data_IF_790406684587
#
_entry.id   IF_790406684587
#
_cell.length_a   1.000
_cell.length_b   1.000
_cell.length_c   1.000
_cell.angle_alpha   90.00
_cell.angle_beta   90.00
_cell.angle_gamma   90.00
#
_symmetry.space_group_name_H-M   'P 1'
#
loop_
_entity.id
_entity.type
_entity.pdbx_description
1 polymer ?
#
# COMPACT_ATOMS: atom_id res chain seq x y z
N UNK A 1 7.40 -3.33 -18.58
CA UNK A 1 7.20 -4.21 -17.66
C UNK A 1 6.72 -3.68 -16.17
N UNK A 2 5.54 -3.53 -15.70
CA UNK A 2 4.74 -3.43 -14.47
C UNK A 2 5.71 -4.24 -13.69
N UNK A 3 6.38 -3.76 -12.16
CA UNK A 3 7.48 -4.46 -11.13
C UNK A 3 6.45 -4.22 -9.79
N UNK A 4 6.22 -5.19 -9.00
CA UNK A 4 5.54 -4.47 -7.78
C UNK A 4 6.71 -5.18 -6.90
N UNK A 5 7.23 -4.51 -5.57
CA UNK A 5 8.19 -4.75 -4.81
C UNK A 5 7.40 -4.33 -3.33
N UNK A 6 8.04 -4.96 -2.19
CA UNK A 6 7.58 -5.13 -1.08
C UNK A 6 8.93 -3.97 -0.22
N UNK A 7 7.86 -2.47 0.28
CA UNK A 7 8.41 -1.36 0.68
C UNK A 7 9.04 -1.87 2.18
N UNK A 8 10.51 -1.39 1.83
CA UNK A 8 11.26 -1.28 3.26
C UNK A 8 11.19 -0.23 4.17
N UNK A 9 9.96 -0.19 4.48
CA UNK A 9 10.13 0.84 5.93
C UNK A 9 10.46 0.84 7.27
N UNK A 10 11.60 1.37 7.21
CA UNK A 10 12.29 1.43 8.55
C UNK A 10 11.82 1.17 9.55
N UNK A 11 10.60 2.66 10.02
CA UNK A 11 10.27 2.71 11.20
C UNK A 11 8.36 2.50 11.06
N UNK A 12 8.28 1.11 10.21
CA UNK A 12 6.81 0.89 10.60
C UNK A 12 6.55 -0.12 11.18
N UNK A 13 5.11 -0.18 11.79
CA UNK A 13 5.12 -1.48 12.80
C UNK A 13 4.28 -2.18 12.12
N UNK A 14 4.35 -3.23 12.34
CA UNK A 14 3.57 -4.64 11.79
C UNK A 14 1.82 -4.27 11.78
N UNK A 15 1.20 -3.69 11.13
CA UNK A 15 -0.23 -4.03 11.41
C UNK A 15 -0.56 -5.04 11.64
N UNK A 16 -1.38 -5.60 12.69
CA UNK A 16 -2.68 -6.79 12.83
C UNK A 16 -3.44 -7.03 11.87
N UNK A 17 -3.68 -5.98 10.70
CA UNK A 17 -5.02 -6.53 10.05
C UNK A 17 -3.58 -7.43 8.60
N UNK A 18 -2.98 -6.55 8.06
CA UNK A 18 -2.18 -6.21 6.57
C UNK A 18 -0.86 -7.72 6.57
N UNK A 19 -1.18 -8.20 6.03
CA UNK A 19 0.00 -9.45 6.16
C UNK A 19 1.11 -9.25 5.42
N UNK A 20 0.57 -8.50 4.13
CA UNK A 20 1.77 -7.72 3.11
C UNK A 20 1.11 -6.72 2.01
N UNK A 21 2.08 -5.73 2.06
CA UNK A 21 2.14 -4.81 0.52
C UNK A 21 3.22 -4.87 0.10
N UNK A 22 2.47 -5.03 -1.63
CA UNK A 22 3.57 -4.43 -2.55
C UNK A 22 3.55 -3.54 -3.85
N UNK A 23 4.24 -2.71 -3.75
CA UNK A 23 4.04 -1.38 -4.63
C UNK A 23 4.71 -1.01 -6.08
N UNK A 24 3.97 -0.81 -6.74
CA UNK A 24 4.64 -0.56 -8.09
C UNK A 24 4.67 1.19 -8.52
N UNK A 25 5.84 1.67 -7.82
CA UNK A 25 6.46 3.09 -8.27
C UNK A 25 6.10 4.12 -9.30
N UNK A 26 5.96 3.15 -10.68
CA UNK A 26 6.10 3.33 -12.34
C UNK A 26 4.76 3.54 -12.20
N UNK A 27 3.56 2.77 -11.62
CA UNK A 27 2.12 2.71 -11.77
C UNK A 27 1.39 3.81 -10.96
N UNK A 28 2.08 3.71 -9.56
CA UNK A 28 1.70 4.04 -8.18
C UNK A 28 0.15 3.65 -8.08
N UNK A 29 0.42 2.22 -8.14
CA UNK A 29 -0.17 0.92 -7.56
C UNK A 29 0.08 0.64 -6.37
N UNK A 30 -0.63 0.15 -5.66
CA UNK A 30 -0.07 -1.56 -4.55
C UNK A 30 -1.08 -2.44 -4.39
N UNK A 31 -0.74 -3.60 -4.52
CA UNK A 31 -1.19 -4.76 -3.72
C UNK A 31 -1.49 -5.05 -1.85
N UNK A 32 -2.50 -4.97 -1.57
CA UNK A 32 -2.81 -5.35 0.11
C UNK A 32 -3.05 -6.68 0.22
N UNK A 33 -2.51 -7.23 1.07
CA UNK A 33 -2.99 -8.43 1.23
C UNK A 33 -3.44 -8.12 2.96
N UNK A 34 -4.64 -9.25 2.99
CA UNK A 34 -4.86 -8.94 4.29
C UNK A 34 -5.19 -9.73 5.47
N UNK A 35 -4.67 -10.25 6.09
CA UNK A 35 -4.50 -11.25 7.29
C UNK A 35 -5.92 -12.19 7.15
N UNK A 36 -7.27 -11.93 6.70
CA UNK A 36 -8.06 -13.05 5.98
C UNK A 36 -7.86 -13.13 5.01
N UNK A 37 -6.84 -13.55 4.26
CA UNK A 37 -6.16 -14.07 2.99
C UNK A 37 -7.36 -12.87 1.70
N UNK A 38 -7.91 -12.11 2.27
CA UNK A 38 -8.49 -10.85 0.49
C UNK A 38 -7.44 -9.91 0.96
N UNK A 39 -7.42 -9.96 -1.01
CA UNK A 39 -6.07 -9.05 -1.92
C UNK A 39 -6.59 -8.12 -2.42
N UNK A 40 -6.40 -6.79 -2.34
CA UNK A 40 -7.03 -5.81 -3.59
C UNK A 40 -5.75 -5.00 -4.23
N UNK A 41 -6.16 -4.94 -5.31
CA UNK A 41 -5.11 -4.12 -5.77
C UNK A 41 -5.58 -2.63 -5.86
N UNK A 42 -4.88 -1.55 -5.52
CA UNK A 42 -5.02 -0.09 -5.17
C UNK A 42 -4.35 0.68 -6.27
N UNK A 43 -5.25 1.83 -7.25
CA UNK A 43 -4.61 2.53 -8.07
C UNK A 43 -4.91 3.94 -8.22
N UNK A 44 -4.21 4.77 -8.94
CA UNK A 44 -4.16 5.76 -8.96
C UNK A 44 -4.00 6.57 -7.37
N UNK A 45 -2.91 6.00 -6.56
CA UNK A 45 -1.80 6.77 -5.54
C UNK A 45 -1.21 7.76 -5.45
N UNK A 46 -1.56 8.65 -4.63
CA UNK A 46 -0.81 10.09 -4.55
C UNK A 46 0.72 9.83 -4.25
N UNK A 47 1.49 10.36 -5.34
CA UNK A 47 2.71 10.29 -5.41
C UNK A 47 3.66 10.62 -4.07
N UNK A 48 2.72 11.49 -2.91
CA UNK A 48 3.93 11.78 -1.84
C UNK A 48 2.98 10.70 -0.87
N UNK A 49 2.43 9.66 -1.00
CA UNK A 49 1.67 9.05 -0.34
C UNK A 49 3.21 7.48 -0.41
N UNK A 50 3.22 6.99 -2.23
CA UNK A 50 4.16 6.57 -2.71
C UNK A 50 5.37 6.54 -1.91
N UNK A 51 6.12 7.93 -1.86
CA UNK A 51 7.30 8.54 -1.80
C UNK A 51 7.40 7.84 0.01
N UNK A 52 6.69 7.94 0.89
CA UNK A 52 6.34 7.81 2.14
C UNK A 52 6.62 6.29 2.48
N UNK A 53 5.71 5.71 1.92
CA UNK A 53 5.83 3.91 1.93
C UNK A 53 7.09 3.56 1.13
N UNK A 54 7.76 4.17 0.14
CA UNK A 54 8.94 3.52 -0.60
C UNK A 54 10.56 3.76 0.36
N UNK A 55 9.93 5.22 1.30
CA UNK A 55 11.46 5.79 1.48
C UNK A 55 11.40 5.81 2.97
N UNK A 56 10.45 5.02 3.50
CA UNK A 56 10.28 4.92 4.94
C UNK A 56 10.04 5.46 5.94
N UNK A 57 9.21 6.82 5.39
CA UNK A 57 8.26 7.35 6.40
C UNK A 57 6.90 7.69 6.81
N UNK A 58 6.81 6.09 7.26
CA UNK A 58 5.51 5.17 7.63
C UNK A 58 6.07 5.10 8.94
N UNK A 59 5.18 5.57 9.84
CA UNK A 59 5.13 4.92 10.90
C UNK A 59 4.03 3.59 11.12
N UNK A 60 3.00 3.36 10.61
CA UNK A 60 2.25 2.21 10.38
C UNK A 60 1.66 1.73 8.85
N UNK A 61 2.18 0.43 8.41
CA UNK A 61 1.43 0.15 7.50
C UNK A 61 -0.11 -0.10 7.42
N UNK A 62 -0.79 -0.04 8.36
CA UNK A 62 -2.07 0.03 8.87
C UNK A 62 -2.43 1.48 8.39
N UNK A 63 -1.77 2.28 9.33
CA UNK A 63 -2.13 4.01 8.94
C UNK A 63 -1.94 4.42 7.45
N UNK A 64 -1.08 4.20 6.68
CA UNK A 64 -0.99 4.39 5.41
C UNK A 64 -1.53 3.53 4.13
N UNK A 65 -2.33 2.43 4.78
CA UNK A 65 -3.21 2.00 3.94
C UNK A 65 -4.37 2.85 4.23
N UNK A 66 -4.81 3.06 5.43
CA UNK A 66 -6.21 3.96 5.57
C UNK A 66 -5.88 5.09 5.26
N UNK A 67 -5.11 5.32 5.18
CA UNK A 67 -4.94 7.34 5.14
C UNK A 67 -4.76 7.55 3.87
N UNK A 68 -3.85 6.86 2.63
CA UNK A 68 -3.41 6.93 1.53
C UNK A 68 -4.09 6.07 0.61
N UNK A 69 -5.13 5.09 1.48
CA UNK A 69 -5.65 4.11 0.16
C UNK A 69 -7.44 4.05 0.56
N UNK A 70 -7.54 4.03 1.50
CA UNK A 70 -9.24 3.78 1.66
C UNK A 70 -9.87 5.65 1.99
N UNK A 71 -9.04 6.58 2.39
CA UNK A 71 -9.90 7.48 2.57
C UNK A 71 -9.33 8.52 1.56
N UNK A 72 -8.22 7.93 0.38
CA UNK A 72 -8.38 8.96 -0.89
C UNK A 72 -9.37 8.41 -1.69
N UNK A 73 -10.43 9.82 -2.02
CA UNK A 73 -11.56 9.37 -3.04
C UNK A 73 -11.01 9.26 -4.52
N UNK A 74 -9.88 9.48 -5.09
CA UNK A 74 -8.99 9.25 -6.06
C UNK A 74 -8.12 7.94 -6.47
N UNK A 75 -8.62 7.42 -5.07
CA UNK A 75 -7.64 5.87 -5.73
C UNK A 75 -8.83 5.17 -5.80
N UNK A 76 -8.56 4.03 -6.48
CA UNK A 76 -9.64 2.73 -7.16
C UNK A 76 -9.40 1.57 -6.19
N UNK A 77 -10.15 0.81 -5.96
CA UNK A 77 -10.14 -0.45 -5.48
C UNK A 77 -10.49 -1.53 -6.19
N UNK A 78 -9.93 -2.59 -6.59
CA UNK A 78 -10.23 -3.73 -7.19
C UNK A 78 -9.75 -5.14 -6.74
N UNK A 79 -10.69 -5.65 -6.48
CA UNK A 79 -10.71 -7.30 -5.52
C UNK A 79 -9.95 -8.05 -6.62
N UNK A 80 -9.06 -8.41 -5.88
CA UNK A 80 -7.97 -9.56 -6.84
C UNK A 80 -8.19 -11.60 -5.95
N UNK A 81 -8.55 -11.33 -4.72
CA UNK A 81 -8.91 -12.68 -3.83
C UNK A 81 -10.03 -12.37 -3.00
#
# INVERSE_FOLDING_TARGET
>A
SIMFFTPSSRNAVQSSAIKDIEVSQSTNQAVVTYNNGKQYLYSGICEDAMFDVIFGNVKSFGKWVNSALLQDTEVSTFALA
#
